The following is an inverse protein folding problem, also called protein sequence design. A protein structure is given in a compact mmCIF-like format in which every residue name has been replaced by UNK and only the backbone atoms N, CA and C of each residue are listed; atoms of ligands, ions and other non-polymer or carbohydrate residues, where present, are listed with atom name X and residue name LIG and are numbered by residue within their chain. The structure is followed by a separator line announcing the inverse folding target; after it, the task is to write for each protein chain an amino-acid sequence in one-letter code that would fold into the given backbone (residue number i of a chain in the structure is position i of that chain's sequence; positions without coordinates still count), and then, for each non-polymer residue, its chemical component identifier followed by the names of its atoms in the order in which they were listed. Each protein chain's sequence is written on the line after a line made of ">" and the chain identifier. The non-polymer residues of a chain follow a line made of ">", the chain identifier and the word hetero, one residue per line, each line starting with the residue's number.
data_IF_854653213305
#
_entry.id   IF_854653213305
#
_cell.length_a   1.000
_cell.length_b   1.000
_cell.length_c   1.000
_cell.angle_alpha   90.00
_cell.angle_beta   90.00
_cell.angle_gamma   90.00
#
_symmetry.space_group_name_H-M   'P 1'
#
loop_
_entity.id
_entity.type
_entity.pdbx_description
1 polymer ?
#
# COMPACT_ATOMS: atom_id res chain seq x y z
N UNK A 1 12.65 31.51 -67.86
CA UNK A 1 13.64 31.30 -68.59
C UNK A 1 14.65 30.88 -67.28
N UNK A 2 15.42 29.46 -67.58
CA UNK A 2 15.21 28.37 -68.10
C UNK A 2 15.53 27.39 -66.89
N UNK A 3 14.73 26.22 -66.54
CA UNK A 3 15.11 24.60 -65.93
C UNK A 3 16.34 24.19 -66.34
N UNK A 4 17.83 23.26 -66.13
CA UNK A 4 17.36 21.67 -65.57
C UNK A 4 18.98 21.02 -64.97
N UNK A 5 18.73 20.55 -64.38
CA UNK A 5 19.93 19.37 -64.96
C UNK A 5 19.90 18.36 -63.96
N UNK A 6 19.43 17.31 -63.41
CA UNK A 6 20.49 16.00 -62.82
C UNK A 6 22.14 15.45 -62.79
N UNK A 7 21.96 15.22 -61.67
CA UNK A 7 23.32 14.04 -61.54
C UNK A 7 22.74 13.40 -60.39
N UNK A 8 22.70 11.63 -60.92
CA UNK A 8 22.71 10.72 -59.82
C UNK A 8 23.56 10.39 -59.00
N UNK A 9 23.60 9.58 -57.73
CA UNK A 9 24.60 9.16 -57.50
C UNK A 9 24.33 7.84 -56.12
N UNK A 10 23.28 6.62 -57.00
CA UNK A 10 23.35 5.23 -55.58
C UNK A 10 24.70 4.37 -55.33
N UNK A 11 24.82 4.77 -54.22
CA UNK A 11 25.49 3.38 -53.58
C UNK A 11 24.51 2.83 -52.67
N UNK A 12 25.02 1.16 -54.03
CA UNK A 12 24.58 0.06 -53.54
C UNK A 12 25.29 -0.84 -52.21
N UNK A 13 25.44 -1.55 -51.16
CA UNK A 13 26.14 -1.83 -50.62
C UNK A 13 25.18 -3.59 -51.32
N UNK A 14 25.89 -4.46 -51.17
CA UNK A 14 25.74 -5.58 -51.55
C UNK A 14 26.32 -6.79 -51.06
N UNK A 15 26.16 -8.06 -49.81
CA UNK A 15 26.75 -9.19 -49.71
C UNK A 15 25.47 -9.79 -49.30
N UNK A 16 25.42 -11.12 -49.75
CA UNK A 16 24.27 -12.05 -49.70
C UNK A 16 23.14 -12.17 -50.45
N UNK A 17 23.12 -12.67 -51.63
CA UNK A 17 22.18 -12.24 -52.56
C UNK A 17 20.72 -13.03 -52.39
N UNK A 18 19.85 -12.31 -52.15
CA UNK A 18 18.42 -12.04 -52.23
C UNK A 18 17.73 -10.76 -52.59
N UNK A 19 17.08 -10.59 -53.02
CA UNK A 19 16.69 -9.36 -53.21
C UNK A 19 15.52 -8.66 -52.72
N UNK A 20 15.23 -8.09 -51.75
CA UNK A 20 14.27 -7.61 -51.08
C UNK A 20 12.90 -6.67 -51.73
N UNK A 21 12.98 -6.88 -52.57
CA UNK A 21 11.96 -6.20 -53.66
C UNK A 21 10.66 -6.73 -53.74
N UNK A 22 10.21 -7.81 -53.59
CA UNK A 22 8.80 -8.71 -53.67
C UNK A 22 8.06 -8.67 -52.40
N UNK A 23 8.26 -8.35 -51.48
CA UNK A 23 7.57 -7.96 -50.28
C UNK A 23 7.07 -7.05 -49.38
N UNK A 24 7.37 -5.64 -50.66
CA UNK A 24 6.77 -4.24 -50.00
C UNK A 24 5.73 -3.95 -51.16
N UNK A 25 5.35 -4.68 -52.24
CA UNK A 25 4.59 -4.71 -52.97
C UNK A 25 3.54 -5.60 -52.63
N UNK A 26 3.13 -6.32 -52.19
CA UNK A 26 2.18 -7.47 -51.61
C UNK A 26 1.73 -6.85 -50.42
N UNK A 27 2.50 -6.11 -49.51
CA UNK A 27 1.99 -5.56 -48.31
C UNK A 27 0.93 -4.37 -48.94
N UNK A 28 1.23 -3.19 -49.59
CA UNK A 28 0.53 -2.37 -50.60
C UNK A 28 -0.77 -2.98 -50.75
N UNK A 29 -0.90 -3.62 -51.14
CA UNK A 29 -2.34 -4.58 -52.16
C UNK A 29 -3.10 -5.19 -50.84
N UNK A 30 -2.82 -5.64 -49.80
CA UNK A 30 -3.44 -5.85 -48.48
C UNK A 30 -4.10 -4.59 -47.84
N UNK A 31 -3.68 -3.75 -47.58
CA UNK A 31 -3.74 -2.15 -47.33
C UNK A 31 -5.13 -1.42 -48.01
N UNK A 32 -5.21 -1.74 -49.13
CA UNK A 32 -6.30 -1.38 -50.00
C UNK A 32 -7.28 -1.89 -49.72
N UNK A 33 -7.42 -3.27 -49.78
CA UNK A 33 -8.23 -3.83 -49.31
C UNK A 33 -9.39 -4.02 -48.14
N UNK A 34 -8.58 -3.48 -47.33
CA UNK A 34 -8.64 -3.42 -45.90
C UNK A 34 -9.67 -2.26 -45.24
N UNK A 35 -8.89 -0.75 -46.41
CA UNK A 35 -9.84 0.60 -46.16
C UNK A 35 -10.96 0.09 -46.77
N UNK A 36 -11.41 -0.50 -47.91
CA UNK A 36 -12.90 -0.92 -48.73
C UNK A 36 -13.30 -1.85 -48.10
N UNK A 37 -13.60 -2.47 -47.09
CA UNK A 37 -13.96 -3.20 -45.72
C UNK A 37 -14.62 -2.29 -44.54
N UNK A 38 -14.53 -1.03 -44.50
CA UNK A 38 -14.92 -0.31 -43.61
C UNK A 38 -15.63 0.83 -44.62
N UNK A 39 -15.97 1.14 -45.33
CA UNK A 39 -16.74 1.57 -46.21
C UNK A 39 -18.58 0.87 -46.39
N UNK A 40 -18.72 -0.40 -45.66
CA UNK A 40 -19.89 -1.03 -45.94
C UNK A 40 -21.05 -1.06 -44.38
N UNK A 41 -20.29 -0.64 -43.25
CA UNK A 41 -20.95 -0.77 -42.41
C UNK A 41 -21.19 0.74 -41.61
N UNK A 42 -21.19 1.65 -41.94
CA UNK A 42 -22.11 3.11 -41.74
C UNK A 42 -23.05 3.44 -42.76
N UNK A 43 -24.34 2.65 -43.19
CA UNK A 43 -25.91 3.07 -43.30
C UNK A 43 -26.88 2.25 -42.78
N UNK A 44 -27.06 2.65 -41.84
CA UNK A 44 -28.58 2.14 -41.10
C UNK A 44 -28.57 2.72 -39.72
N UNK A 45 -29.01 4.36 -39.70
CA UNK A 45 -29.24 5.26 -38.13
C UNK A 45 -29.09 6.13 -38.87
N UNK A 46 -30.36 6.83 -39.74
CA UNK A 46 -30.57 8.02 -39.57
C UNK A 46 -32.02 8.03 -40.14
N UNK A 47 -33.08 8.13 -39.22
CA UNK A 47 -34.59 9.33 -39.10
C UNK A 47 -35.18 8.69 -38.52
N UNK A 48 -35.88 9.23 -37.01
CA UNK A 48 -37.48 10.00 -36.60
C UNK A 48 -36.38 10.50 -35.48
N UNK A 49 -36.64 12.02 -35.01
CA UNK A 49 -36.96 12.75 -34.27
C UNK A 49 -39.11 13.44 -34.72
N UNK A 50 -39.99 13.64 -33.75
CA UNK A 50 -40.50 14.52 -33.20
C UNK A 50 -41.17 13.84 -32.13
N UNK A 51 -41.81 14.95 -31.49
CA UNK A 51 -42.35 15.57 -29.88
C UNK A 51 -43.37 14.34 -29.63
N UNK A 52 -43.79 14.18 -28.54
CA UNK A 52 -44.44 14.68 -27.50
C UNK A 52 -44.46 14.14 -26.15
N UNK A 53 -44.30 15.80 -25.47
CA UNK A 53 -44.83 15.63 -23.67
C UNK A 53 -45.98 15.03 -23.27
N UNK A 54 -46.04 13.98 -22.20
CA UNK A 54 -47.29 14.17 -21.01
C UNK A 54 -46.73 13.43 -19.92
N UNK A 55 -46.96 14.05 -18.78
CA UNK A 55 -46.96 13.56 -17.15
C UNK A 55 -47.50 12.32 -17.13
N UNK A 56 -46.45 11.72 -15.94
CA UNK A 56 -47.33 10.85 -14.56
C UNK A 56 -48.34 10.08 -15.10
N UNK A 57 -47.79 8.93 -14.48
CA UNK A 57 -48.44 7.75 -13.27
C UNK A 57 -47.82 7.19 -12.40
N UNK A 58 -48.20 6.97 -11.26
CA UNK A 58 -47.48 5.78 -10.03
C UNK A 58 -47.83 4.63 -10.64
N UNK A 59 -47.30 3.31 -10.81
CA UNK A 59 -47.71 2.19 -10.14
C UNK A 59 -47.09 1.30 -8.86
N UNK A 60 -47.66 1.33 -8.31
CA UNK A 60 -46.95 0.32 -6.77
C UNK A 60 -47.40 -1.31 -7.01
N UNK A 61 -45.96 -1.43 -6.98
CA UNK A 61 -46.00 -3.77 -6.24
C UNK A 61 -45.76 -3.53 -5.03
N UNK A 62 -47.03 -3.68 -4.35
CA UNK A 62 -46.71 -4.29 -2.89
C UNK A 62 -46.37 -5.63 -2.97
N UNK A 63 -45.25 -5.90 -2.32
CA UNK A 63 -45.50 -7.14 -1.30
C UNK A 63 -45.03 -7.28 0.13
N UNK A 64 -45.77 -7.09 1.07
CA UNK A 64 -45.20 -7.06 2.48
C UNK A 64 -46.23 -8.15 3.19
N UNK A 65 -45.54 -8.51 3.75
CA UNK A 65 -45.60 -9.35 5.70
C UNK A 65 -44.79 -10.18 5.44
N UNK A 66 -43.64 -10.50 6.60
CA UNK A 66 -44.46 -10.07 8.20
C UNK A 66 -43.24 -10.37 9.03
N UNK A 67 -42.60 -9.45 9.45
CA UNK A 67 -42.18 -9.70 10.81
C UNK A 67 -41.80 -11.13 11.67
N UNK A 68 -40.95 -11.40 12.19
CA UNK A 68 -40.36 -11.89 13.53
C UNK A 68 -39.55 -11.17 14.28
N UNK A 69 -39.80 -10.72 15.56
CA UNK A 69 -39.06 -10.02 16.50
C UNK A 69 -38.23 -10.99 17.06
N UNK A 70 -37.03 -10.76 17.43
CA UNK A 70 -36.28 -11.25 18.48
C UNK A 70 -34.81 -10.70 18.97
N UNK A 71 -35.42 -9.89 20.30
CA UNK A 71 -34.63 -9.00 20.99
C UNK A 71 -33.81 -10.34 21.41
N UNK A 72 -32.02 -10.96 21.26
CA UNK A 72 -31.30 -11.22 21.78
C UNK A 72 -30.58 -10.23 22.33
N UNK A 73 -30.36 -10.77 23.82
CA UNK A 73 -29.70 -10.34 24.61
C UNK A 73 -28.27 -9.64 24.39
N UNK A 74 -27.62 -8.41 24.51
CA UNK A 74 -26.03 -8.00 24.24
C UNK A 74 -25.25 -8.20 25.22
N UNK A 75 -25.03 -9.23 25.51
CA UNK A 75 -24.02 -9.61 26.30
C UNK A 75 -23.53 -11.29 26.22
N UNK A 76 -22.79 -11.39 25.49
CA UNK A 76 -21.92 -12.56 24.92
C UNK A 76 -21.52 -12.74 23.62
N UNK A 77 -19.97 -11.47 23.94
CA UNK A 77 -18.91 -11.72 22.53
C UNK A 77 -17.78 -12.08 23.06
N UNK A 78 -17.68 -13.17 24.32
CA UNK A 78 -16.11 -13.10 23.83
C UNK A 78 -16.18 -15.18 23.53
N UNK A 79 -15.44 -15.58 22.73
CA UNK A 79 -15.19 -16.75 22.02
C UNK A 79 -16.26 -16.53 20.95
N UNK A 80 -15.21 -16.63 19.94
CA UNK A 80 -15.40 -17.28 18.20
C UNK A 80 -13.98 -17.32 17.73
N UNK A 81 -13.63 -18.83 17.73
CA UNK A 81 -12.68 -18.92 17.05
C UNK A 81 -12.49 -18.97 15.47
N UNK A 82 -11.31 -17.96 15.16
CA UNK A 82 -11.40 -18.68 13.55
C UNK A 82 -9.52 -18.89 13.32
N UNK A 83 -9.12 -19.80 13.47
CA UNK A 83 -7.65 -20.17 13.98
C UNK A 83 -6.93 -20.53 12.47
N UNK A 84 -7.29 -19.67 11.93
CA UNK A 84 -6.83 -19.97 10.41
C UNK A 84 -6.33 -18.73 9.56
N UNK A 85 -6.02 -17.18 10.27
CA UNK A 85 -5.94 -16.35 9.77
C UNK A 85 -4.34 -15.95 9.16
N UNK A 86 -3.07 -16.90 9.70
CA UNK A 86 -2.17 -17.05 9.74
C UNK A 86 -2.00 -17.06 8.09
N UNK A 87 -2.89 -18.88 7.43
CA UNK A 87 -2.30 -19.11 6.16
C UNK A 87 -3.38 -18.39 5.39
N UNK A 88 -4.37 -18.03 5.95
CA UNK A 88 -4.75 -16.45 4.92
C UNK A 88 -4.12 -15.62 4.25
N UNK A 89 -2.90 -14.75 5.36
CA UNK A 89 -2.34 -13.95 4.92
C UNK A 89 -1.72 -14.65 4.37
N UNK A 90 -0.72 -15.62 4.68
CA UNK A 90 0.50 -16.27 4.32
C UNK A 90 0.24 -16.50 2.47
N UNK A 91 -0.92 -17.17 2.55
CA UNK A 91 -1.05 -17.65 1.17
C UNK A 91 -1.59 -16.02 0.32
N UNK A 92 -2.10 -15.30 0.48
CA UNK A 92 -2.41 -14.07 0.11
C UNK A 92 -1.07 -12.99 -0.58
N UNK A 93 -0.07 -13.58 0.21
CA UNK A 93 1.22 -13.19 -0.28
C UNK A 93 1.93 -14.28 -1.23
N UNK A 94 1.67 -15.37 -0.66
CA UNK A 94 2.46 -16.35 -1.74
C UNK A 94 1.82 -16.62 -3.11
N UNK A 95 0.69 -15.86 -3.13
CA UNK A 95 -0.05 -15.64 -4.68
C UNK A 95 0.74 -14.54 -5.30
N UNK A 96 1.17 -13.33 -4.92
CA UNK A 96 2.06 -12.68 -6.21
C UNK A 96 3.19 -12.17 -5.79
N UNK A 97 4.03 -13.02 -4.70
CA UNK A 97 5.43 -12.59 -4.60
C UNK A 97 6.12 -12.87 -5.54
N UNK A 98 6.19 -13.67 -6.67
CA UNK A 98 6.99 -13.55 -7.79
C UNK A 98 6.12 -12.98 -8.96
N UNK A 99 4.96 -12.52 -8.82
CA UNK A 99 4.24 -12.33 -9.93
C UNK A 99 4.74 -11.59 -10.57
N UNK A 100 4.85 -11.45 -11.57
CA UNK A 100 5.30 -10.07 -12.73
C UNK A 100 4.14 -9.07 -13.09
N UNK A 101 3.61 -9.83 -13.32
CA UNK A 101 1.77 -8.77 -14.34
C UNK A 101 1.09 -9.27 -13.61
N UNK A 102 -0.18 -8.29 -13.58
CA UNK A 102 -0.08 -6.92 -13.61
C UNK A 102 0.88 -6.18 -12.60
N UNK A 103 1.63 -5.27 -13.37
CA UNK A 103 2.49 -3.91 -12.49
C UNK A 103 2.57 -2.97 -12.61
N UNK A 104 2.79 -1.81 -11.30
CA UNK A 104 3.05 -0.06 -11.65
C UNK A 104 4.39 0.17 -11.10
N UNK A 105 5.01 0.23 -12.21
CA UNK A 105 6.44 0.90 -12.23
C UNK A 105 6.10 2.55 -12.30
N UNK A 106 6.52 2.89 -11.49
CA UNK A 106 6.44 4.40 -11.12
C UNK A 106 8.04 5.15 -10.64
N UNK A 107 8.94 5.48 -11.53
CA UNK A 107 10.18 6.21 -11.57
C UNK A 107 10.38 7.33 -12.70
N UNK A 108 11.35 8.18 -12.02
CA UNK A 108 12.03 8.63 -13.23
C UNK A 108 12.26 8.04 -14.40
N UNK A 109 12.17 8.47 -15.18
CA UNK A 109 13.22 8.03 -16.77
C UNK A 109 13.51 8.77 -17.64
N UNK A 110 15.37 8.42 -17.04
CA UNK A 110 16.70 9.51 -17.64
C UNK A 110 16.81 9.34 -19.19
N UNK A 111 16.84 7.76 -19.48
CA UNK A 111 17.14 7.62 -20.75
C UNK A 111 16.17 6.46 -21.33
N UNK A 112 16.31 5.69 -22.43
CA UNK A 112 15.79 4.32 -23.04
C UNK A 112 16.26 3.05 -22.37
N UNK A 113 16.99 3.22 -21.27
CA UNK A 113 17.46 1.90 -20.78
C UNK A 113 16.67 2.31 -19.45
N UNK A 114 16.05 2.91 -18.81
CA UNK A 114 15.22 2.52 -17.82
C UNK A 114 13.68 2.32 -18.02
N UNK A 115 13.21 2.24 -19.19
CA UNK A 115 12.53 0.89 -20.05
C UNK A 115 12.62 0.17 -19.88
N UNK A 116 12.28 -0.93 -19.07
CA UNK A 116 12.73 -2.32 -18.69
C UNK A 116 11.36 -3.27 -17.46
N UNK A 117 11.15 -3.95 -17.77
CA UNK A 117 10.05 -4.77 -17.40
C UNK A 117 10.31 -5.06 -15.44
N UNK A 118 9.03 -5.02 -15.03
CA UNK A 118 9.23 -4.59 -13.17
C UNK A 118 10.79 -5.86 -12.90
N UNK A 119 10.93 -7.10 -13.02
CA UNK A 119 11.56 -7.90 -12.73
C UNK A 119 13.17 -7.34 -13.15
N UNK A 120 13.30 -6.90 -13.93
CA UNK A 120 14.72 -5.88 -14.30
C UNK A 120 15.12 -4.83 -14.15
N UNK A 121 14.11 -4.26 -13.23
CA UNK A 121 14.13 -2.96 -12.24
C UNK A 121 14.36 -3.22 -10.80
N UNK A 122 13.16 -4.09 -10.22
CA UNK A 122 13.70 -4.48 -8.83
C UNK A 122 13.41 -5.95 -8.60
N UNK A 123 14.66 -6.67 -9.35
CA UNK A 123 14.95 -7.91 -8.69
C UNK A 123 14.56 -8.92 -7.80
N UNK A 124 14.51 -8.02 -6.66
CA UNK A 124 14.13 -8.55 -5.45
C UNK A 124 12.73 -8.53 -4.71
N UNK A 125 12.08 -7.04 -5.67
CA UNK A 125 10.64 -6.90 -5.09
C UNK A 125 10.01 -6.62 -6.59
N UNK A 126 10.18 -7.65 -7.37
CA UNK A 126 9.10 -7.14 -8.55
C UNK A 126 7.42 -7.52 -8.41
N UNK A 127 7.30 -8.97 -7.79
CA UNK A 127 6.23 -9.72 -7.15
C UNK A 127 4.56 -8.65 -6.83
N UNK A 128 3.88 -8.89 -7.14
CA UNK A 128 2.89 -7.65 -6.66
C UNK A 128 2.65 -6.82 -7.53
N UNK A 129 1.53 -5.97 -7.00
CA UNK A 129 1.28 -4.77 -8.30
C UNK A 129 2.22 -3.60 -8.00
N UNK A 130 3.40 -3.47 -6.75
CA UNK A 130 4.29 -2.17 -7.20
C UNK A 130 5.33 -2.78 -5.90
N UNK A 131 6.35 -2.05 -5.89
CA UNK A 131 7.54 -2.52 -5.37
C UNK A 131 7.11 -2.30 -3.81
N UNK A 132 6.15 -1.56 -3.62
CA UNK A 132 6.52 -1.71 -1.95
C UNK A 132 5.26 -3.00 -1.73
N UNK A 133 4.44 -3.27 -2.47
CA UNK A 133 3.81 -4.03 -2.15
C UNK A 133 4.26 -5.84 -2.04
N UNK A 134 5.34 -5.54 -3.40
CA UNK A 134 5.92 -6.51 -3.07
C UNK A 134 6.76 -7.00 -1.58
N UNK A 135 7.60 -5.80 -1.16
CA UNK A 135 7.97 -5.79 0.72
C UNK A 135 7.04 -6.46 1.77
N UNK A 136 5.47 -5.45 1.44
CA UNK A 136 4.60 -5.99 2.08
C UNK A 136 4.36 -7.41 2.18
N UNK A 137 4.63 -8.24 0.58
CA UNK A 137 4.17 -9.58 0.83
C UNK A 137 5.73 -9.83 1.49
N UNK A 138 6.88 -9.96 1.30
CA UNK A 138 7.91 -10.17 1.94
C UNK A 138 7.89 -10.42 3.11
N UNK A 139 7.69 -8.82 3.86
CA UNK A 139 7.59 -8.62 5.38
C UNK A 139 6.53 -9.39 6.14
N UNK A 140 5.57 -9.58 5.34
CA UNK A 140 4.28 -10.79 5.85
C UNK A 140 4.89 -12.09 6.09
N UNK A 141 5.44 -12.66 5.31
CA UNK A 141 5.44 -13.93 4.96
C UNK A 141 6.91 -14.40 6.07
N UNK A 142 7.37 -12.99 6.67
CA UNK A 142 8.66 -13.25 7.41
C UNK A 142 7.86 -13.48 9.18
N UNK A 143 7.10 -12.37 9.00
CA UNK A 143 5.83 -12.39 10.26
C UNK A 143 5.36 -13.42 10.37
N UNK A 144 4.81 -14.32 9.35
CA UNK A 144 3.98 -15.52 9.64
C UNK A 144 4.91 -16.96 9.86
N UNK A 145 6.22 -16.63 9.57
CA UNK A 145 7.18 -17.67 10.03
C UNK A 145 7.64 -17.49 11.16
N UNK A 146 7.58 -16.23 11.59
CA UNK A 146 7.83 -16.01 13.22
C UNK A 146 6.71 -16.25 14.36
N UNK A 147 5.39 -16.01 13.90
CA UNK A 147 4.39 -16.00 15.03
C UNK A 147 3.31 -17.12 14.98
N UNK A 148 3.19 -17.52 13.94
CA UNK A 148 2.16 -18.92 13.59
C UNK A 148 2.31 -20.45 14.16
N UNK A 149 3.29 -20.69 15.17
CA UNK A 149 3.76 -21.91 15.10
C UNK A 149 3.31 -22.84 14.41
N UNK A 150 3.77 -23.32 13.10
CA UNK A 150 3.32 -23.87 12.08
C UNK A 150 2.33 -24.11 11.11
N UNK A 151 1.47 -23.24 11.65
CA UNK A 151 0.38 -22.73 11.03
C UNK A 151 0.10 -22.79 8.94
N UNK A 152 1.92 -22.11 9.11
CA UNK A 152 1.68 -22.04 7.38
C UNK A 152 3.17 -23.16 7.02
N UNK A 153 2.97 -23.22 5.52
CA UNK A 153 3.57 -24.30 5.10
C UNK A 153 4.97 -23.18 5.29
N UNK A 154 5.94 -23.67 5.84
CA UNK A 154 6.87 -23.14 6.30
C UNK A 154 8.24 -23.09 5.03
N UNK A 155 8.07 -24.28 4.44
CA UNK A 155 9.02 -24.76 3.26
C UNK A 155 9.15 -24.12 2.09
N UNK A 156 7.68 -23.82 1.61
CA UNK A 156 7.37 -22.41 0.20
C UNK A 156 7.73 -21.51 0.16
N UNK A 157 7.23 -20.92 2.15
CA UNK A 157 7.49 -19.98 2.21
C UNK A 157 9.35 -19.49 2.28
N UNK A 158 10.07 -20.34 3.32
CA UNK A 158 11.41 -20.05 2.67
C UNK A 158 11.98 -20.03 1.20
N UNK A 159 11.65 -20.89 0.61
CA UNK A 159 11.76 -21.17 -0.42
C UNK A 159 11.83 -19.59 -1.25
N UNK A 160 10.37 -19.25 -1.84
CA UNK A 160 10.18 -17.88 -2.47
C UNK A 160 10.93 -16.67 -1.50
N UNK A 161 11.20 -16.87 -0.64
CA UNK A 161 11.96 -15.86 0.09
C UNK A 161 13.64 -15.74 -0.11
N UNK A 162 14.12 -17.32 -0.29
CA UNK A 162 15.56 -17.46 -1.14
C UNK A 162 15.55 -17.13 -2.25
N UNK A 163 14.60 -17.27 -3.06
CA UNK A 163 14.65 -16.75 -4.80
C UNK A 163 14.54 -15.14 -4.70
N UNK A 164 14.49 -14.44 -3.73
CA UNK A 164 13.96 -13.52 -3.93
C UNK A 164 15.09 -12.66 -2.97
N UNK A 165 15.46 -12.87 -2.28
CA UNK A 165 16.80 -12.66 -0.86
C UNK A 165 18.34 -13.22 -1.32
N UNK A 166 18.56 -12.71 -2.65
CA UNK A 166 20.30 -13.22 -2.91
C UNK A 166 20.99 -12.03 -3.01
N UNK A 167 22.27 -12.17 -3.35
CA UNK A 167 23.12 -10.38 -3.09
C UNK A 167 22.85 -10.27 -5.05
N UNK A 168 22.83 -10.99 -5.86
CA UNK A 168 22.81 -10.32 -6.98
C UNK A 168 21.33 -9.43 -6.98
N UNK A 169 20.30 -10.02 -6.73
CA UNK A 169 18.74 -9.39 -6.70
C UNK A 169 19.27 -8.40 -5.90
N UNK A 170 19.62 -7.99 -4.54
CA UNK A 170 19.72 -6.64 -4.14
C UNK A 170 20.92 -5.39 -4.85
N UNK A 171 21.94 -6.02 -4.88
CA UNK A 171 22.64 -5.40 -6.29
C UNK A 171 21.63 -4.85 -6.90
N UNK A 172 20.80 -5.36 -7.67
CA UNK A 172 20.03 -4.75 -8.69
C UNK A 172 18.89 -3.63 -8.38
N UNK A 173 18.39 -3.86 -6.90
CA UNK A 173 17.70 -3.27 -6.47
C UNK A 173 18.45 -1.57 -6.11
N UNK A 174 19.50 -2.01 -5.91
CA UNK A 174 20.57 -0.81 -5.31
C UNK A 174 20.61 0.13 -7.00
N UNK A 175 21.20 -0.55 -7.99
CA UNK A 175 21.44 -0.11 -9.35
C UNK A 175 19.53 0.93 -9.39
N UNK A 176 18.81 0.48 -9.42
CA UNK A 176 17.61 0.94 -9.50
C UNK A 176 17.69 2.15 -8.22
N UNK A 177 17.61 1.64 -7.27
CA UNK A 177 17.28 3.12 -6.13
C UNK A 177 18.50 4.41 -6.34
N UNK A 178 20.09 4.01 -6.77
CA UNK A 178 20.78 5.17 -6.84
C UNK A 178 20.43 5.34 -8.09
N UNK A 179 19.85 5.29 -9.20
CA UNK A 179 19.51 5.95 -10.17
C UNK A 179 19.33 7.22 -10.17
N UNK A 180 20.77 8.09 -11.01
CA UNK A 180 19.90 9.66 -11.43
C UNK A 180 18.51 10.14 -11.42
N UNK A 181 18.32 11.67 -10.59
CA UNK A 181 16.44 11.78 -10.40
C UNK A 181 15.61 10.86 -9.71
N UNK A 182 16.03 9.38 -9.05
CA UNK A 182 15.56 8.94 -8.39
C UNK A 182 15.09 9.08 -7.00
N UNK A 183 15.92 10.18 -6.10
CA UNK A 183 16.04 10.50 -4.73
C UNK A 183 14.69 10.05 -4.16
N UNK A 184 13.55 10.79 -4.48
CA UNK A 184 12.18 10.04 -3.86
C UNK A 184 11.34 9.14 -4.17
N UNK A 185 12.33 8.06 -4.81
CA UNK A 185 11.55 6.85 -5.00
C UNK A 185 11.40 6.15 -3.54
N UNK A 186 9.61 5.76 -3.71
CA UNK A 186 9.14 5.28 -2.47
C UNK A 186 9.19 5.81 -1.22
N UNK A 187 9.26 7.29 -1.10
CA UNK A 187 9.52 7.84 -0.14
C UNK A 187 8.16 8.87 0.37
N UNK A 188 7.71 8.01 1.76
CA UNK A 188 8.92 7.90 2.96
C UNK A 188 8.13 6.32 3.37
N UNK A 189 7.12 5.73 2.40
CA UNK A 189 6.24 4.98 2.68
C UNK A 189 6.86 3.48 2.74
N UNK A 190 7.34 3.05 1.22
CA UNK A 190 7.84 1.51 0.83
C UNK A 190 9.60 1.62 1.57
N UNK A 191 9.75 2.53 1.51
CA UNK A 191 10.88 2.41 2.25
C UNK A 191 11.14 2.32 3.85
N UNK A 192 10.01 2.83 4.56
CA UNK A 192 9.72 2.66 5.64
C UNK A 192 8.96 0.59 6.06
N UNK A 193 8.50 0.40 4.79
CA UNK A 193 8.10 -0.76 5.01
C UNK A 193 9.53 -2.04 4.83
N UNK A 194 10.33 -1.43 4.50
CA UNK A 194 11.11 -2.10 3.86
C UNK A 194 12.16 -2.21 5.26
N UNK A 195 12.41 -1.22 5.97
CA UNK A 195 12.69 -1.26 7.37
C UNK A 195 11.96 -2.27 8.30
N UNK A 196 10.82 -2.02 7.98
CA UNK A 196 10.14 -3.26 8.89
C UNK A 196 10.64 -4.41 8.67
N UNK A 197 10.96 -4.87 7.26
CA UNK A 197 10.94 -6.24 7.19
C UNK A 197 12.62 -6.80 7.62
N UNK A 198 14.02 -6.01 7.42
CA UNK A 198 15.16 -6.15 8.28
C UNK A 198 14.83 -5.96 9.78
N UNK A 199 13.49 -5.05 10.49
CA UNK A 199 13.21 -4.77 11.95
C UNK A 199 12.70 -6.56 12.42
N UNK A 200 11.89 -6.83 11.64
CA UNK A 200 11.87 -8.51 11.74
C UNK A 200 12.39 -9.65 11.50
N UNK A 201 12.94 -9.95 11.03
CA UNK A 201 14.15 -9.91 10.79
C UNK A 201 15.34 -10.22 11.31
N UNK A 202 16.09 -8.88 12.25
CA UNK A 202 16.19 -9.14 13.34
C UNK A 202 16.01 -9.66 14.51
N UNK A 203 14.58 -9.54 15.05
CA UNK A 203 13.82 -10.06 15.38
C UNK A 203 13.68 -11.66 16.07
N UNK A 204 13.83 -11.99 14.64
CA UNK A 204 13.63 -13.81 13.94
C UNK A 204 14.29 -14.66 14.47
N UNK A 205 14.12 -15.76 15.24
CA UNK A 205 14.63 -17.12 15.50
C UNK A 205 14.85 -17.85 14.62
N UNK A 206 14.68 -17.75 13.17
CA UNK A 206 14.90 -18.77 12.30
C UNK A 206 15.92 -18.86 11.93
N UNK A 207 16.28 -20.07 11.58
CA UNK A 207 17.80 -20.54 10.89
C UNK A 207 18.39 -19.37 9.94
N UNK A 208 17.44 -18.79 9.01
CA UNK A 208 18.08 -18.42 7.66
C UNK A 208 17.69 -17.03 8.16
N UNK A 209 17.25 -16.66 9.23
CA UNK A 209 16.81 -14.98 9.15
C UNK A 209 18.18 -14.10 9.24
N UNK A 210 19.53 -14.71 9.95
CA UNK A 210 20.54 -13.76 9.64
C UNK A 210 21.04 -13.98 8.46
N UNK A 211 21.10 -14.67 7.45
CA UNK A 211 21.72 -14.88 6.28
C UNK A 211 20.98 -13.83 5.51
N UNK A 212 19.35 -13.60 5.81
CA UNK A 212 18.48 -12.92 5.05
C UNK A 212 18.43 -11.41 5.06
N UNK A 213 18.94 -11.43 6.30
CA UNK A 213 19.72 -9.99 7.00
C UNK A 213 20.56 -9.19 6.35
N UNK A 214 21.52 -10.26 6.29
CA UNK A 214 23.03 -10.04 6.21
C UNK A 214 22.95 -9.35 4.26
N UNK A 215 22.43 -10.10 3.69
CA UNK A 215 21.71 -10.02 2.15
C UNK A 215 21.05 -8.92 2.21
N UNK A 216 20.35 -8.52 3.09
CA UNK A 216 19.58 -6.74 2.87
C UNK A 216 20.30 -5.57 3.21
N UNK A 217 21.14 -6.19 4.10
CA UNK A 217 21.50 -4.55 4.68
C UNK A 217 22.51 -3.63 4.22
N UNK A 218 22.68 -3.91 2.75
CA UNK A 218 23.24 -3.12 1.63
C UNK A 218 21.99 -2.37 0.98
N UNK A 219 21.09 -2.93 0.90
CA UNK A 219 20.01 -1.57 0.66
C UNK A 219 19.35 -1.26 1.70
N UNK A 220 19.47 -1.34 2.96
CA UNK A 220 18.81 -0.77 4.49
C UNK A 220 19.91 0.39 4.66
N UNK A 221 21.16 0.49 4.42
CA UNK A 221 21.92 1.16 4.54
C UNK A 221 22.05 2.45 3.18
N UNK A 222 21.59 1.91 2.38
CA UNK A 222 21.16 3.08 1.61
C UNK A 222 19.67 3.92 1.47
N UNK A 223 18.63 2.74 2.13
CA UNK A 223 17.36 3.83 2.51
C UNK A 223 17.88 4.58 3.76
N UNK A 224 18.77 3.98 4.99
CA UNK A 224 19.01 4.45 5.59
C UNK A 224 19.87 5.95 5.58
N UNK A 225 20.58 6.33 4.54
CA UNK A 225 21.31 7.02 4.29
C UNK A 225 20.39 8.60 3.16
N UNK A 226 19.80 7.69 2.74
CA UNK A 226 18.57 8.80 1.72
C UNK A 226 17.80 9.31 2.98
N UNK A 227 17.14 8.91 4.02
CA UNK A 227 16.01 8.92 4.42
C UNK A 227 16.84 9.96 5.57
N UNK A 228 17.61 9.85 6.14
CA UNK A 228 18.95 11.02 7.03
C UNK A 228 18.88 11.97 6.06
N UNK A 229 19.72 12.19 4.74
CA UNK A 229 19.93 13.31 3.76
C UNK A 229 18.47 13.98 4.06
N UNK A 230 17.20 13.03 3.79
CA UNK A 230 16.17 14.09 3.37
C UNK A 230 15.57 14.53 4.08
N UNK A 231 15.45 14.21 5.60
CA UNK A 231 14.76 15.00 6.78
C UNK A 231 15.36 16.14 7.00
N UNK A 232 16.50 16.87 6.50
CA UNK A 232 16.76 18.36 6.90
C UNK A 232 16.07 19.02 6.31
N UNK A 233 16.06 18.35 4.65
CA UNK A 233 15.40 19.43 3.92
C UNK A 233 13.75 19.37 4.04
N UNK A 234 13.49 18.41 4.54
CA UNK A 234 11.59 18.83 4.49
C UNK A 234 11.37 19.94 5.58
N UNK A 235 10.74 20.79 5.14
CA UNK A 235 10.04 22.31 5.77
C UNK A 235 9.06 21.70 6.65
N UNK A 236 8.19 20.69 6.28
CA UNK A 236 6.93 20.57 6.23
C UNK A 236 6.83 19.18 6.96
N UNK A 237 5.86 18.55 7.39
CA UNK A 237 5.61 17.36 7.57
C UNK A 237 4.30 17.00 6.75
N UNK A 238 4.30 15.99 6.10
CA UNK A 238 3.29 15.54 5.17
C UNK A 238 1.71 14.53 5.24
N UNK A 239 0.64 15.56 5.85
CA UNK A 239 -0.74 14.91 6.73
C UNK A 239 -1.77 14.24 5.54
N UNK A 240 -1.02 13.33 4.57
CA UNK A 240 -1.93 12.78 3.55
C UNK A 240 -2.51 11.88 4.05
N UNK A 241 -3.84 10.95 3.56
CA UNK A 241 -4.25 9.65 3.97
C UNK A 241 -3.17 8.40 3.19
N UNK A 242 -2.36 9.40 2.40
CA UNK A 242 -1.74 7.99 1.36
C UNK A 242 -0.26 7.76 1.88
N UNK A 243 0.19 6.90 0.71
CA UNK A 243 1.50 6.71 0.76
C UNK A 243 2.94 8.11 0.95
N UNK A 244 2.32 9.19 1.18
CA UNK A 244 3.09 10.27 1.43
C UNK A 244 3.37 10.74 2.45
N UNK A 245 2.18 10.14 3.41
CA UNK A 245 2.20 11.06 4.69
C UNK A 245 3.87 10.12 5.67
N UNK A 246 4.10 11.41 6.70
CA UNK A 246 5.11 11.14 7.41
C UNK A 246 4.98 10.57 8.85
N UNK A 247 3.79 10.76 9.19
CA UNK A 247 3.37 10.35 10.70
C UNK A 247 3.43 8.49 10.69
N UNK A 248 2.88 8.02 9.87
CA UNK A 248 2.94 6.48 9.18
C UNK A 248 4.41 6.35 8.90
N UNK A 249 4.76 6.84 8.54
CA UNK A 249 6.45 6.31 8.00
C UNK A 249 7.04 6.18 8.93
N UNK A 250 7.09 7.42 9.45
CA UNK A 250 8.16 7.32 10.81
C UNK A 250 8.20 7.08 11.75
N UNK A 251 6.73 6.32 12.21
CA UNK A 251 6.45 5.42 12.90
C UNK A 251 7.03 3.84 12.68
N UNK A 252 6.91 3.74 12.04
CA UNK A 252 7.88 2.43 11.25
C UNK A 252 9.09 2.50 11.78
N UNK A 253 10.07 3.65 10.91
CA UNK A 253 11.19 3.82 10.91
C UNK A 253 11.76 3.99 12.19
N UNK A 254 10.75 4.69 13.36
CA UNK A 254 11.59 4.79 14.66
C UNK A 254 11.66 3.46 15.35
N UNK A 255 10.41 2.45 15.09
CA UNK A 255 10.77 0.70 15.34
C UNK A 255 11.63 0.38 15.48
N UNK A 256 11.80 0.52 13.54
CA UNK A 256 13.50 -0.20 13.33
C UNK A 256 14.36 0.53 13.73
N UNK A 257 14.54 1.80 14.08
CA UNK A 257 15.74 2.03 14.79
C UNK A 257 16.28 2.00 16.14
N UNK A 258 15.10 1.94 17.01
CA UNK A 258 15.24 1.04 18.54
C UNK A 258 16.08 -0.60 17.86
N UNK A 259 15.07 -1.45 16.87
CA UNK A 259 15.25 -2.34 17.19
C UNK A 259 16.72 -2.81 16.56
N UNK A 260 17.27 -1.91 15.31
CA UNK A 260 18.57 -2.31 14.86
C UNK A 260 19.60 -1.11 15.89
N UNK A 261 19.28 -1.08 16.44
CA UNK A 261 20.38 -0.02 17.73
C UNK A 261 21.00 1.42 17.03
N UNK A 262 19.79 1.69 16.02
CA UNK A 262 20.53 2.80 15.59
C UNK A 262 20.40 4.35 16.11
N UNK A 263 21.18 5.11 17.03
CA UNK A 263 20.83 5.78 18.13
C UNK A 263 21.25 7.17 17.06
N UNK A 264 21.74 7.10 16.20
CA UNK A 264 21.63 8.64 15.68
C UNK A 264 20.32 8.87 14.39
N UNK A 265 20.08 7.68 14.00
CA UNK A 265 18.94 7.85 13.30
C UNK A 265 17.61 7.89 14.07
N UNK A 266 17.68 7.48 14.79
CA UNK A 266 16.83 7.18 16.18
C UNK A 266 16.31 8.50 16.35
N UNK A 267 17.59 9.67 16.80
CA UNK A 267 17.95 11.18 17.99
C UNK A 267 17.29 11.80 16.39
N UNK A 268 17.80 11.86 15.60
CA UNK A 268 17.78 13.10 14.10
C UNK A 268 15.84 12.61 13.70
N UNK A 269 15.34 11.77 13.68
CA UNK A 269 13.88 10.91 13.35
C UNK A 269 13.36 12.25 14.28
N UNK A 270 13.61 11.25 15.77
CA UNK A 270 12.77 11.90 17.04
C UNK A 270 12.63 13.78 17.00
N UNK A 271 14.25 14.24 16.95
CA UNK A 271 14.23 15.67 16.67
C UNK A 271 13.24 16.39 15.53
N UNK A 272 13.10 15.41 14.31
CA UNK A 272 11.91 16.36 13.23
C UNK A 272 10.50 15.96 13.46
N UNK A 273 10.26 14.81 14.16
CA UNK A 273 9.40 14.05 14.81
C UNK A 273 8.88 15.57 15.61
N UNK A 274 9.47 15.93 16.61
CA UNK A 274 9.15 16.74 17.51
C UNK A 274 8.59 18.11 16.63
N UNK A 275 9.59 18.75 15.44
CA UNK A 275 9.71 19.97 15.58
C UNK A 275 8.10 20.09 14.37
N UNK A 276 7.73 18.90 13.77
CA UNK A 276 6.59 19.44 12.94
C UNK A 276 5.63 18.70 14.14
N UNK A 277 5.12 18.01 14.80
CA UNK A 277 3.92 17.84 15.45
C UNK A 277 3.84 17.87 16.79
N UNK A 278 4.65 18.32 17.59
CA UNK A 278 4.33 18.76 19.24
C UNK A 278 3.48 19.74 19.54
N UNK A 279 3.74 20.73 18.54
CA UNK A 279 3.01 22.03 18.74
C UNK A 279 1.35 21.44 17.97
N UNK A 280 1.11 20.48 17.65
CA UNK A 280 0.04 20.78 16.91
C UNK A 280 -1.60 19.93 18.14
N UNK A 281 -2.54 20.60 17.62
CA UNK A 281 -3.68 20.78 18.61
C UNK A 281 -4.76 20.85 17.43
N UNK A 282 -5.60 20.24 18.12
CA UNK A 282 -7.69 20.39 17.80
C UNK A 282 -6.80 19.33 15.87
N UNK A 283 -6.56 18.44 15.65
CA UNK A 283 -6.67 17.56 14.16
C UNK A 283 -7.79 17.55 13.80
N UNK A 284 -8.22 17.74 12.85
CA UNK A 284 -9.32 18.32 11.65
C UNK A 284 -9.87 16.47 11.08
N UNK A 285 -10.58 16.00 12.40
CA UNK A 285 -10.92 14.93 11.92
C UNK A 285 -12.41 14.89 11.05
N UNK A 286 -12.77 16.21 10.66
CA UNK A 286 -13.79 16.93 9.88
C UNK A 286 -13.56 16.17 8.22
N UNK A 287 -12.40 16.18 8.00
CA UNK A 287 -11.26 15.97 6.86
C UNK A 287 -11.55 15.15 6.30
N UNK A 288 -11.02 13.73 7.21
CA UNK A 288 -11.09 11.85 6.93
C UNK A 288 -12.40 11.23 7.33
N UNK A 289 -12.52 10.36 6.44
CA UNK A 289 -11.72 9.79 5.18
C UNK A 289 -11.84 10.51 4.24
N UNK A 290 -10.58 11.08 3.57
CA UNK A 290 -10.78 11.47 2.26
C UNK A 290 -11.44 9.96 1.68
N UNK A 291 -11.55 9.71 0.46
CA UNK A 291 -11.99 8.98 -0.54
C UNK A 291 -11.20 7.98 -1.10
N UNK A 292 -9.71 7.97 -0.83
CA UNK A 292 -8.99 7.03 -1.20
C UNK A 292 -7.79 6.67 -0.01
N UNK A 293 -8.28 7.30 1.48
CA UNK A 293 -7.03 7.24 2.50
C UNK A 293 -7.21 5.56 2.59
N UNK A 294 -6.18 5.26 3.26
CA UNK A 294 -5.56 3.94 3.73
C UNK A 294 -5.27 4.12 5.26
N UNK A 295 -4.63 5.52 5.30
CA UNK A 295 -4.34 6.27 6.58
C UNK A 295 -4.95 7.18 6.87
N UNK A 296 -4.70 7.19 8.53
CA UNK A 296 -5.53 8.14 8.88
C UNK A 296 -4.62 9.28 9.30
N UNK A 297 -4.57 10.52 8.69
CA UNK A 297 -3.70 11.70 9.32
C UNK A 297 -3.66 11.81 10.95
N UNK A 298 -4.70 11.97 11.53
CA UNK A 298 -4.75 12.42 12.61
C UNK A 298 -4.55 11.28 14.08
N UNK A 299 -4.71 9.57 13.22
CA UNK A 299 -4.49 8.97 14.04
C UNK A 299 -2.75 8.43 13.79
N UNK A 300 -2.39 8.58 12.99
CA UNK A 300 -1.13 8.33 12.43
C UNK A 300 0.19 9.03 13.06
N UNK A 301 -0.61 10.23 13.15
CA UNK A 301 0.04 11.68 14.20
C UNK A 301 0.36 11.38 15.70
N UNK A 302 -1.13 11.15 16.14
CA UNK A 302 -0.82 10.58 17.74
C UNK A 302 -0.54 9.19 18.00
N UNK A 303 -0.37 8.08 17.21
CA UNK A 303 0.33 6.98 17.14
C UNK A 303 2.27 7.30 17.46
N UNK A 304 1.89 8.22 16.06
CA UNK A 304 3.64 8.62 16.30
C UNK A 304 4.29 8.81 17.34
N UNK A 305 3.18 10.02 17.73
CA UNK A 305 3.64 10.82 18.69
C UNK A 305 3.73 9.78 20.44
N UNK A 306 2.84 9.16 20.50
CA UNK A 306 3.42 8.21 21.75
C UNK A 306 4.81 7.36 21.91
N UNK A 307 5.82 7.51 20.66
CA UNK A 307 7.04 6.54 20.82
C UNK A 307 8.14 7.68 20.92
N UNK A 308 7.46 9.16 21.23
CA UNK A 308 8.97 9.70 21.38
C UNK A 308 8.39 10.75 22.74
N UNK A 309 7.18 10.64 23.55
CA UNK A 309 6.40 11.51 24.06
C UNK A 309 6.58 10.25 25.47
N UNK A 310 6.89 10.78 27.10
CA UNK A 310 6.63 10.35 28.16
C UNK A 310 4.88 10.17 28.05
N UNK A 311 4.50 8.93 28.70
CA UNK A 311 3.41 8.30 28.84
C UNK A 311 2.24 9.61 29.37
N UNK A 312 2.74 10.31 30.91
CA UNK A 312 2.19 11.54 31.14
C UNK A 312 2.18 13.00 29.79
N UNK A 313 3.39 12.86 29.29
CA UNK A 313 3.11 13.98 28.46
C UNK A 313 2.32 13.52 26.96
N UNK A 314 2.40 12.68 26.92
CA UNK A 314 1.37 12.03 25.93
C UNK A 314 0.21 12.22 25.92
N UNK A 315 -0.36 11.90 27.31
CA UNK A 315 -2.01 11.98 27.66
C UNK A 315 -2.88 13.48 27.97
N UNK A 316 -1.22 14.41 27.87
CA UNK A 316 -1.89 15.48 28.46
C UNK A 316 -2.03 16.38 27.11
N UNK A 317 -1.38 16.09 25.71
CA UNK A 317 -0.92 16.13 24.21
C UNK A 317 -1.94 15.89 23.45
N UNK A 318 -2.62 14.94 24.11
CA UNK A 318 -3.77 14.07 23.48
C UNK A 318 -4.71 14.65 23.86
N UNK A 319 -5.21 15.24 24.61
CA UNK A 319 -6.38 16.01 25.17
C UNK A 319 -6.13 17.38 24.47
N UNK A 320 -5.26 17.73 23.82
CA UNK A 320 -5.22 19.08 23.40
C UNK A 320 -5.88 18.73 21.72
N UNK A 321 -4.98 17.78 21.02
CA UNK A 321 -4.86 16.50 19.99
C UNK A 321 -6.19 16.72 19.57
N UNK A 322 -7.07 16.06 20.56
CA UNK A 322 -8.45 15.47 20.40
C UNK A 322 -9.48 16.17 21.65
N UNK A 323 -9.37 17.57 21.84
CA UNK A 323 -10.40 17.91 22.62
C UNK A 323 -11.63 17.10 22.93
N UNK A 324 -12.25 16.96 21.56
CA UNK A 324 -13.70 16.00 21.50
C UNK A 324 -13.72 14.44 21.96
N UNK A 325 -12.27 13.51 22.20
CA UNK A 325 -12.12 12.36 23.00
C UNK A 325 -12.23 13.09 24.60
N UNK A 326 -12.93 12.41 24.87
CA UNK A 326 -13.87 12.79 26.44
C UNK A 326 -14.40 11.63 26.81
N UNK A 327 -14.66 11.10 27.98
CA UNK A 327 -15.31 10.23 28.42
C UNK A 327 -16.94 10.13 28.10
N UNK A 328 -17.57 11.34 27.68
CA UNK A 328 -19.14 11.57 27.23
C UNK A 328 -19.11 11.38 25.55
N UNK A 329 -17.97 10.52 24.65
CA UNK A 329 -18.31 11.02 23.32
C UNK A 329 -18.80 9.47 22.72
N UNK A 330 -19.64 9.50 22.53
CA UNK A 330 -20.41 8.16 21.83
C UNK A 330 -20.28 7.49 20.70
N UNK A 331 -19.85 8.35 20.00
CA UNK A 331 -19.64 8.37 18.41
C UNK A 331 -18.29 8.82 18.15
N UNK A 332 -16.98 8.70 18.78
CA UNK A 332 -15.86 9.05 18.33
C UNK A 332 -15.22 8.58 17.31
N UNK A 333 -15.00 9.14 16.11
CA UNK A 333 -14.95 8.17 14.82
C UNK A 333 -15.37 6.72 14.13
N UNK A 334 -16.69 7.26 13.17
CA UNK A 334 -17.03 5.75 12.70
C UNK A 334 -15.86 4.96 11.56
N UNK A 335 -16.39 3.45 11.22
CA UNK A 335 -15.50 2.89 10.05
C UNK A 335 -16.26 3.85 8.81
N UNK A 336 -15.09 4.00 7.99
CA UNK A 336 -15.17 4.17 6.68
C UNK A 336 -15.87 3.03 5.55
N UNK A 337 -16.68 3.44 5.38
CA UNK A 337 -17.71 2.74 4.12
C UNK A 337 -17.20 2.68 2.86
N UNK A 338 -16.76 1.14 2.37
CA UNK A 338 -16.40 0.87 0.88
C UNK A 338 -17.49 0.66 0.14
N UNK A 339 -17.31 1.71 -1.22
CA UNK A 339 -19.01 1.36 -1.73
C UNK A 339 -18.67 0.81 -3.02
N UNK A 340 -17.44 0.63 -3.93
CA UNK A 340 -16.81 -0.73 -4.72
C UNK A 340 -15.31 -0.97 -4.16
N UNK A 341 -15.61 -2.40 -4.15
CA UNK A 341 -14.13 -2.34 -3.31
C UNK A 341 -13.14 -2.92 -4.74
N UNK A 342 -13.76 -3.13 -6.48
CA UNK A 342 -13.26 -3.05 -7.44
C UNK A 342 -12.16 -2.21 -7.98
N UNK A 343 -12.70 -0.99 -7.28
CA UNK A 343 -11.41 0.34 -7.31
C UNK A 343 -11.06 0.23 -6.44
N UNK A 344 -9.30 -0.07 -6.67
CA UNK A 344 -7.86 0.14 -6.17
C UNK A 344 -8.05 0.92 -4.79
N UNK A 345 -8.44 2.42 -5.48
CA UNK A 345 -8.33 3.40 -4.76
C UNK A 345 -9.73 3.47 -3.80
N UNK A 346 -10.38 2.99 -4.03
CA UNK A 346 -11.81 2.80 -3.30
C UNK A 346 -11.39 2.04 -1.92
N UNK A 347 -10.73 0.64 -2.51
CA UNK A 347 -10.98 -0.34 -1.60
C UNK A 347 -9.57 0.09 -0.62
N UNK A 348 -8.86 1.00 -0.64
CA UNK A 348 -7.83 1.57 0.56
C UNK A 348 -8.80 1.84 1.62
N UNK A 349 -10.09 2.03 1.90
CA UNK A 349 -10.56 2.41 3.08
C UNK A 349 -10.77 1.23 3.64
N UNK A 350 -10.94 0.12 3.24
CA UNK A 350 -10.80 -1.32 3.83
C UNK A 350 -9.77 -1.83 5.10
N UNK A 351 -8.32 -0.73 4.17
CA UNK A 351 -7.04 -0.67 5.02
C UNK A 351 -7.06 0.30 6.33
N UNK A 352 -7.57 1.64 5.78
CA UNK A 352 -8.12 2.62 7.06
C UNK A 352 -8.68 1.98 7.77
N UNK A 353 -9.65 1.06 7.88
CA UNK A 353 -10.45 0.87 9.24
C UNK A 353 -9.22 -0.20 9.84
N UNK A 354 -8.69 -1.14 9.13
CA UNK A 354 -7.29 -2.04 9.70
C UNK A 354 -6.39 -0.94 10.37
N UNK A 355 -6.14 -0.34 9.84
CA UNK A 355 -4.62 0.66 10.10
C UNK A 355 -5.09 1.98 11.04
N UNK A 356 -6.59 2.20 11.42
CA UNK A 356 -7.18 3.52 12.72
C UNK A 356 -6.87 2.14 13.52
N UNK A 357 -7.19 0.83 13.58
CA UNK A 357 -7.94 0.06 14.66
C UNK A 357 -6.59 -0.21 15.49
N UNK A 358 -5.07 -0.89 14.45
CA UNK A 358 -4.07 -0.78 15.11
C UNK A 358 -3.31 0.91 15.86
N UNK A 359 -3.61 1.98 15.73
CA UNK A 359 -3.30 3.15 15.90
C UNK A 359 -4.28 3.23 17.26
N UNK A 360 -5.38 2.97 17.36
CA UNK A 360 -6.22 2.92 18.78
C UNK A 360 -5.66 2.38 19.50
N UNK A 361 -4.83 0.92 19.47
CA UNK A 361 -4.73 0.12 20.06
C UNK A 361 -3.07 0.51 20.57
N UNK A 362 -2.49 1.02 19.66
CA UNK A 362 -0.79 2.31 20.05
C UNK A 362 -1.15 3.16 21.19
N UNK A 363 -2.60 4.14 20.39
CA UNK A 363 -2.88 5.38 21.49
C UNK A 363 -3.11 5.24 22.82
N UNK A 364 -4.21 3.76 22.88
CA UNK A 364 -4.76 3.24 24.52
C UNK A 364 -3.00 2.55 25.00
N UNK A 365 -2.44 2.10 24.64
CA UNK A 365 -1.19 1.77 25.71
C UNK A 365 -0.50 3.15 26.35
N UNK A 366 -0.79 4.02 25.34
CA UNK A 366 -0.02 5.47 26.12
C UNK A 366 -0.24 5.96 27.18
N UNK A 367 -2.07 5.15 26.99
CA UNK A 367 -2.25 6.11 28.23
C UNK A 367 -2.53 5.54 29.69
N UNK A 368 -2.42 6.30 30.85
CA UNK A 368 -2.93 5.75 32.13
C UNK A 368 -3.85 4.62 32.31
N UNK A 369 -3.62 3.71 33.35
CA UNK A 369 -4.84 2.16 33.04
C UNK A 369 -6.01 2.52 33.57
N UNK A 370 -6.27 3.73 34.00
CA UNK A 370 -7.82 4.35 34.55
C UNK A 370 -8.39 5.73 33.64
N UNK A 371 -7.53 6.01 32.27
CA UNK A 371 -8.07 6.90 31.74
C UNK A 371 -9.12 7.36 31.31
N UNK A 372 -9.97 7.90 31.62
CA UNK A 372 -11.53 7.86 31.41
C UNK A 372 -11.89 7.85 29.60
N UNK A 373 -10.86 8.04 28.68
CA UNK A 373 -11.39 8.16 27.14
C UNK A 373 -11.06 6.54 26.89
N UNK A 374 -10.73 5.81 27.53
CA UNK A 374 -10.06 3.99 27.53
C UNK A 374 -11.78 3.51 26.85
N UNK A 375 -12.75 3.42 27.59
CA UNK A 375 -13.76 3.11 26.87
C UNK A 375 -14.65 3.38 25.51
N UNK A 376 -14.12 4.71 25.06
CA UNK A 376 -14.83 5.16 23.96
C UNK A 376 -13.85 4.92 22.97
N UNK A 377 -12.01 4.69 22.88
CA UNK A 377 -11.37 3.93 22.10
C UNK A 377 -11.03 2.47 22.10
N UNK A 378 -11.79 2.33 23.28
CA UNK A 378 -12.15 0.28 22.82
C UNK A 378 -13.44 0.24 22.00
N UNK A 379 -14.49 0.97 22.12
CA UNK A 379 -15.38 0.87 21.33
C UNK A 379 -14.87 1.12 19.69
N UNK A 380 -14.11 2.16 19.21
CA UNK A 380 -14.12 2.76 18.26
C UNK A 380 -13.22 1.65 17.25
N UNK A 381 -11.91 1.25 18.51
CA UNK A 381 -11.24 0.18 17.72
C UNK A 381 -11.75 -0.82 17.86
N UNK A 382 -12.69 -1.21 18.28
CA UNK A 382 -13.55 -2.84 18.51
C UNK A 382 -14.37 -2.91 16.92
N UNK A 383 -15.28 -1.34 16.92
CA UNK A 383 -15.83 -1.09 15.48
C UNK A 383 -14.76 -1.16 14.28
N UNK A 384 -13.72 -0.70 14.09
CA UNK A 384 -12.94 -0.22 13.30
C UNK A 384 -12.14 -2.20 12.63
N UNK A 385 -11.85 -2.62 14.15
CA UNK A 385 -11.13 -4.15 13.75
C UNK A 385 -12.20 -5.20 13.23
N UNK A 386 -13.32 -4.98 13.67
CA UNK A 386 -14.85 -5.89 12.60
C UNK A 386 -14.36 -5.40 11.37
N UNK A 387 -14.87 -3.81 10.95
CA UNK A 387 -14.81 -3.78 9.98
C UNK A 387 -13.56 -3.99 8.72
N UNK A 388 -12.68 -3.86 8.96
CA UNK A 388 -11.22 -4.43 8.73
C UNK A 388 -11.22 -5.38 8.32
N UNK A 389 -11.20 -6.42 9.54
CA UNK A 389 -10.90 -7.81 8.94
C UNK A 389 -11.72 -8.58 8.47
N UNK A 390 -13.20 -8.04 8.35
CA UNK A 390 -13.98 -8.68 7.63
C UNK A 390 -14.03 -8.54 5.91
N UNK A 391 -13.21 -7.57 5.81
CA UNK A 391 -12.87 -7.34 4.52
C UNK A 391 -11.43 -7.98 4.01
N UNK A 392 -10.97 -8.47 5.06
CA UNK A 392 -10.04 -9.81 4.46
C UNK A 392 -10.28 -10.88 4.39
N UNK A 393 -11.54 -11.69 5.78
CA UNK A 393 -12.01 -12.56 5.72
C UNK A 393 -12.69 -13.16 5.17
N UNK A 394 -14.03 -12.69 4.95
CA UNK A 394 -15.12 -12.74 4.24
C UNK A 394 -15.33 -11.85 2.97
N UNK A 395 -14.67 -10.94 2.61
CA UNK A 395 -15.11 -9.89 1.03
C UNK A 395 -13.39 -9.46 0.60
N UNK A 396 -12.79 -10.37 0.12
CA UNK A 396 -11.36 -9.75 -0.02
C UNK A 396 -11.64 -9.84 -1.55
N UNK A 397 -11.26 -8.54 -2.11
CA UNK A 397 -11.13 -8.24 -3.36
C UNK A 397 -9.27 -8.59 -4.06
N UNK A 398 -8.74 -8.58 -5.38
CA UNK A 398 -7.46 -8.75 -5.89
C UNK A 398 -6.75 -7.35 -5.22
N UNK A 399 -7.67 -6.06 -5.25
CA UNK A 399 -7.35 -4.68 -5.00
C UNK A 399 -6.83 -4.48 -3.71
N UNK A 400 -7.36 -4.89 -2.86
CA UNK A 400 -6.97 -5.18 -1.68
C UNK A 400 -5.88 -6.29 -0.66
N UNK A 401 -5.91 -7.59 -2.04
CA UNK A 401 -5.15 -8.75 -1.21
C UNK A 401 -3.61 -8.99 -1.60
N UNK A 402 -3.02 -7.97 -2.25
CA UNK A 402 -1.77 -7.59 -2.29
C UNK A 402 -1.03 -6.96 -1.46
N UNK A 403 -1.91 -6.18 -0.26
CA UNK A 403 -1.05 -5.91 0.84
C UNK A 403 -2.21 -6.05 2.19
N UNK A 404 -3.45 -5.71 2.12
CA UNK A 404 -4.49 -5.94 3.00
C UNK A 404 -3.83 -6.80 4.23
N UNK A 405 -3.63 -8.22 3.81
CA UNK A 405 -3.12 -8.96 4.62
C UNK A 405 -1.72 -8.69 5.51
N UNK A 406 -0.69 -7.86 5.10
CA UNK A 406 0.27 -7.35 5.73
C UNK A 406 -0.12 -6.15 7.05
N UNK A 407 -1.78 -5.33 7.18
CA UNK A 407 -2.04 -4.44 8.00
C UNK A 407 -2.77 -5.48 9.24
N UNK A 408 -3.48 -6.50 8.21
CA UNK A 408 -4.33 -7.02 8.91
C UNK A 408 -3.28 -7.48 9.95
N UNK A 409 -1.74 -7.99 9.38
CA UNK A 409 -0.85 -9.18 10.58
C UNK A 409 -0.47 -8.29 11.45
N UNK A 410 -0.12 -7.01 10.94
CA UNK A 410 0.62 -6.07 11.78
C UNK A 410 -0.92 -5.96 13.00
N UNK A 411 -1.70 -5.63 12.97
CA UNK A 411 -3.27 -5.76 13.64
C UNK A 411 -2.69 -6.60 14.72
N UNK A 412 -3.64 -7.85 13.89
CA UNK A 412 -3.51 -9.52 14.36
C UNK A 412 -2.61 -9.97 15.17
N UNK A 413 -1.09 -9.39 14.88
CA UNK A 413 0.06 -9.85 16.17
C UNK A 413 0.92 -8.96 16.73
N UNK A 414 0.16 -7.24 17.07
CA UNK A 414 -0.09 -6.76 18.10
C UNK A 414 1.91 -5.81 17.33
N UNK A 415 1.84 -5.41 16.22
CA UNK A 415 3.45 -5.29 15.62
C UNK A 415 3.02 -3.77 16.04
N UNK A 416 4.29 -3.25 16.39
CA UNK A 416 4.82 -2.06 17.08
C UNK A 416 4.13 -1.38 18.14
N UNK A 417 3.41 -2.76 19.14
CA UNK A 417 2.86 -1.73 20.39
C UNK A 417 3.90 -2.53 21.66
N UNK A 418 5.12 -2.97 21.15
CA UNK A 418 6.33 -4.05 21.86
C UNK A 418 7.77 -3.08 21.99
#
# INVERSE_FOLDING_TARGET
>A
MYRTALYSKRLSLYIGGILLIDKARNLMLKIKTLINCTAALATTLATHTVCASVTSTIETANTSSASINQIADATAYADVPNNNYESVFANLALHCIHQEFPNVVKHMMNNNDDVKAPGQLYPAFYGCLDWHSSVHGHWLLVRMLNTTQGAVDKDEIIEKLNASFTPKNIQGELVSLKRENNASFERPYGLAWFLQLTAELRQSSLPEANRWLNTLLPLEEEIVARISAWLPKLAYPIRTGEHSQTAFAFGLMLDWAKTAGNKEFEALLTSRVKDYYLADKQCPLAYEPSGQDFLSPCLAEADLMRRVMSKKDYSQWLSAFFPGLTAKTSNWLAPATVTDKTDGKLAHLDGLNISRAWMIEGIMQALPEHDKRLPVLEKALSAHREAGLNAVFGDMHYMGSHWLGSFASYLETQRGLK
#
